data_IF_066593159637
#
_entry.id   IF_066593159637
#
_cell.length_a   1.000
_cell.length_b   1.000
_cell.length_c   1.000
_cell.angle_alpha   90.00
_cell.angle_beta   90.00
_cell.angle_gamma   90.00
#
_symmetry.space_group_name_H-M   'P 1'
#
loop_
_entity.id
_entity.type
_entity.pdbx_description
1 polymer ?
#
# COMPACT_ATOMS: atom_id res chain seq x y z
N UNK A 1 37.65 23.85 -47.64
CA UNK A 1 36.71 24.05 -46.67
C UNK A 1 35.49 23.65 -46.92
N UNK A 2 34.70 23.06 -47.60
CA UNK A 2 33.79 22.46 -48.08
C UNK A 2 33.48 21.03 -47.64
N UNK A 3 34.66 20.29 -47.07
CA UNK A 3 34.64 18.80 -46.64
C UNK A 3 34.14 18.91 -44.97
N UNK A 4 34.88 20.06 -44.33
CA UNK A 4 34.58 20.16 -42.90
C UNK A 4 33.55 20.58 -42.51
N UNK A 5 32.65 21.48 -43.35
CA UNK A 5 31.49 22.56 -42.95
C UNK A 5 30.35 21.02 -43.30
N UNK A 6 30.39 20.22 -44.00
CA UNK A 6 29.15 19.12 -44.32
C UNK A 6 29.41 18.04 -43.15
N UNK A 7 30.63 17.84 -42.51
CA UNK A 7 30.87 16.94 -41.31
C UNK A 7 30.11 17.77 -40.08
N UNK A 8 30.24 19.18 -39.46
CA UNK A 8 29.75 19.61 -38.58
C UNK A 8 28.18 19.84 -38.86
N UNK A 9 27.79 19.56 -40.24
CA UNK A 9 26.49 20.09 -39.94
C UNK A 9 25.77 18.40 -39.38
N UNK A 10 26.15 17.67 -40.17
CA UNK A 10 25.80 16.26 -39.53
C UNK A 10 26.15 15.96 -38.51
N UNK A 11 27.31 16.57 -37.70
CA UNK A 11 27.50 16.10 -36.24
C UNK A 11 26.17 16.83 -35.43
N UNK A 12 25.49 17.79 -36.12
CA UNK A 12 24.34 18.97 -35.42
C UNK A 12 23.08 18.49 -35.66
N UNK A 13 23.03 17.60 -36.73
CA UNK A 13 21.94 16.69 -37.36
C UNK A 13 21.29 15.39 -36.09
N UNK A 14 22.57 14.62 -35.59
CA UNK A 14 22.78 13.34 -35.16
C UNK A 14 22.30 14.09 -33.93
N UNK A 15 23.24 14.89 -32.95
CA UNK A 15 22.71 15.81 -31.82
C UNK A 15 21.29 15.96 -31.83
N UNK A 16 20.24 16.71 -32.69
CA UNK A 16 18.94 16.56 -32.49
C UNK A 16 17.98 16.27 -32.31
N UNK A 17 18.73 14.56 -33.30
CA UNK A 17 18.11 13.51 -33.05
C UNK A 17 17.54 12.81 -31.68
N UNK A 18 18.87 12.70 -30.95
CA UNK A 18 18.82 12.14 -29.51
C UNK A 18 18.38 13.09 -28.75
N UNK A 19 18.07 14.39 -28.65
CA UNK A 19 17.32 14.94 -27.52
C UNK A 19 15.35 14.90 -27.85
N UNK A 20 15.09 14.41 -28.80
CA UNK A 20 13.12 14.37 -29.24
C UNK A 20 12.86 12.51 -29.03
N UNK A 21 13.92 12.35 -28.29
CA UNK A 21 13.92 10.91 -28.00
C UNK A 21 13.32 10.69 -26.23
N UNK A 22 13.42 11.37 -26.08
CA UNK A 22 13.88 11.83 -24.32
C UNK A 22 11.91 12.00 -24.10
N UNK A 23 11.12 11.17 -24.74
CA UNK A 23 9.70 11.96 -24.17
C UNK A 23 9.53 10.76 -23.32
N UNK A 24 9.18 10.84 -22.00
CA UNK A 24 9.17 9.78 -20.96
C UNK A 24 7.33 10.03 -21.08
N UNK A 25 6.38 8.92 -21.70
CA UNK A 25 5.66 8.81 -21.22
C UNK A 25 4.69 8.75 -20.39
N UNK A 26 4.18 10.44 -19.68
CA UNK A 26 3.69 9.80 -18.33
C UNK A 26 2.16 10.18 -18.98
N UNK A 27 0.55 9.59 -18.11
CA UNK A 27 -0.11 9.56 -18.07
C UNK A 27 -1.20 11.03 -18.38
N UNK A 28 -1.54 11.19 -19.14
CA UNK A 28 -2.67 12.32 -19.16
C UNK A 28 -3.75 12.13 -18.88
N UNK A 29 -4.65 12.82 -17.77
CA UNK A 29 -5.62 12.86 -17.09
C UNK A 29 -6.13 11.57 -16.52
N UNK A 30 -5.69 10.71 -15.65
CA UNK A 30 -6.01 9.25 -15.29
C UNK A 30 -7.46 9.37 -14.56
N UNK A 31 -8.10 8.45 -15.22
CA UNK A 31 -9.85 8.12 -14.24
C UNK A 31 -9.93 6.89 -13.72
N UNK A 32 -10.12 7.01 -12.04
CA UNK A 32 -9.86 6.05 -11.48
C UNK A 32 -11.78 5.51 -10.84
N UNK A 33 -11.41 4.31 -10.78
CA UNK A 33 -12.62 3.48 -10.28
C UNK A 33 -12.36 2.78 -9.14
N UNK A 34 -12.41 2.68 -8.05
CA UNK A 34 -11.83 1.87 -7.20
C UNK A 34 -12.46 1.04 -6.31
N UNK A 35 -12.61 -0.29 -6.22
CA UNK A 35 -12.87 -1.52 -5.43
C UNK A 35 -11.81 -2.35 -4.39
N UNK A 36 -12.27 -1.81 -3.16
CA UNK A 36 -11.03 -2.50 -2.24
C UNK A 36 -11.30 -3.63 -1.49
N UNK A 37 -10.61 -4.63 -1.39
CA UNK A 37 -11.16 -5.74 -0.22
C UNK A 37 -9.88 -6.10 0.80
N UNK A 38 -10.21 -5.72 1.93
CA UNK A 38 -9.71 -6.01 2.97
C UNK A 38 -9.76 -7.24 3.60
N UNK A 39 -8.62 -8.50 3.84
CA UNK A 39 -8.98 -9.60 4.73
C UNK A 39 -9.46 -9.35 5.98
N UNK A 40 -10.76 -9.54 6.96
CA UNK A 40 -11.30 -9.25 7.93
C UNK A 40 -10.83 -10.26 9.31
N UNK A 41 -10.10 -11.48 8.75
CA UNK A 41 -9.38 -12.73 10.00
C UNK A 41 -8.17 -12.38 10.49
N UNK A 42 -7.93 -12.00 11.54
CA UNK A 42 -6.81 -11.57 12.39
C UNK A 42 -6.57 -12.90 13.43
N UNK A 43 -7.23 -13.86 13.59
CA UNK A 43 -7.19 -15.08 14.63
C UNK A 43 -6.25 -15.66 15.39
N UNK A 44 -5.71 -16.13 14.30
CA UNK A 44 -4.30 -16.59 14.42
C UNK A 44 -2.88 -15.20 13.49
N UNK A 45 -3.20 -14.66 12.63
CA UNK A 45 -2.45 -13.86 11.90
C UNK A 45 -1.85 -12.42 13.00
N UNK A 46 -0.55 -12.53 13.46
CA UNK A 46 -0.55 -11.00 13.90
C UNK A 46 -0.12 -9.68 12.97
N UNK A 47 -0.51 -10.07 11.42
CA UNK A 47 0.02 -9.18 10.13
C UNK A 47 -1.51 -9.41 9.62
N UNK A 48 -2.01 -8.37 8.90
CA UNK A 48 -3.00 -8.09 8.32
C UNK A 48 -2.72 -7.97 6.75
N UNK A 49 -3.25 -8.24 5.76
CA UNK A 49 -3.10 -8.14 4.37
C UNK A 49 -4.07 -7.46 3.96
N UNK A 50 -3.69 -6.69 3.20
CA UNK A 50 -4.98 -5.65 2.44
C UNK A 50 -4.65 -5.19 0.95
N UNK A 51 -6.16 -5.64 0.49
CA UNK A 51 -5.87 -5.64 -1.17
C UNK A 51 -6.85 -4.06 -1.75
N UNK A 52 -5.83 -3.74 -2.40
CA UNK A 52 -6.59 -2.74 -3.10
C UNK A 52 -6.53 -2.75 -4.50
N UNK A 53 -7.91 -2.65 -4.93
CA UNK A 53 -7.85 -2.84 -6.55
C UNK A 53 -8.22 -1.45 -7.15
N UNK A 54 -7.61 -1.41 -8.24
CA UNK A 54 -8.83 -0.29 -9.06
C UNK A 54 -8.33 -0.37 -10.74
N UNK A 55 -9.41 0.23 -11.35
CA UNK A 55 -9.16 0.48 -12.50
C UNK A 55 -8.43 2.08 -13.20
N UNK A 56 -7.89 1.85 -13.74
CA UNK A 56 -6.79 3.27 -14.24
C UNK A 56 -7.04 3.51 -15.59
N UNK A 57 -7.90 4.32 -16.52
CA UNK A 57 -8.36 4.73 -17.57
C UNK A 57 -6.95 5.97 -18.21
N UNK A 58 -5.98 5.66 -18.89
CA UNK A 58 -5.62 7.27 -19.54
C UNK A 58 -5.71 7.42 -20.77
N UNK A 59 -5.50 8.55 -20.78
CA UNK A 59 -6.30 9.54 -22.32
C UNK A 59 -5.47 8.82 -23.64
N UNK A 60 -4.14 8.08 -23.15
CA UNK A 60 -3.05 8.12 -24.18
C UNK A 60 -3.20 6.82 -24.54
N UNK A 61 -3.67 5.70 -23.69
CA UNK A 61 -3.45 4.20 -24.18
C UNK A 61 -2.68 3.72 -23.60
N UNK A 62 -1.81 4.55 -22.99
CA UNK A 62 -0.14 3.61 -22.26
C UNK A 62 -0.78 3.16 -21.37
N UNK A 63 0.08 1.94 -20.85
CA UNK A 63 -0.24 1.25 -20.00
C UNK A 63 1.38 2.05 -18.78
N UNK A 64 0.98 2.79 -17.62
CA UNK A 64 2.07 3.27 -16.97
C UNK A 64 2.34 2.13 -16.03
N UNK A 65 3.71 2.00 -15.94
CA UNK A 65 4.49 1.14 -14.61
C UNK A 65 4.52 2.23 -13.32
N UNK A 66 3.09 1.77 -12.78
CA UNK A 66 3.02 2.75 -11.49
C UNK A 66 3.62 1.93 -10.16
N UNK A 67 3.56 2.58 -8.93
CA UNK A 67 4.46 2.87 -7.70
C UNK A 67 2.98 3.38 -7.02
N UNK A 68 2.89 2.83 -5.47
CA UNK A 68 2.27 3.19 -4.44
C UNK A 68 2.98 3.68 -3.25
N UNK A 69 2.70 4.47 -2.70
CA UNK A 69 3.59 4.74 -1.45
C UNK A 69 1.79 4.96 -0.33
N UNK A 70 2.52 4.19 0.77
CA UNK A 70 1.49 3.88 2.31
C UNK A 70 1.64 5.00 3.10
N UNK A 71 0.95 5.58 3.48
CA UNK A 71 1.48 6.29 4.77
C UNK A 71 2.37 5.89 6.02
N UNK A 72 2.27 4.61 6.03
CA UNK A 72 3.70 4.32 6.88
C UNK A 72 5.32 3.99 5.90
N UNK A 73 5.48 4.72 4.57
CA UNK A 73 6.51 5.57 4.00
C UNK A 73 6.84 4.60 3.24
N UNK A 74 6.35 3.16 3.48
CA UNK A 74 6.61 2.57 1.73
C UNK A 74 6.51 2.20 0.76
N UNK A 75 7.17 1.94 -0.34
CA UNK A 75 6.50 2.53 -1.61
C UNK A 75 6.32 0.97 -2.32
N UNK A 76 5.68 0.38 -2.56
CA UNK A 76 5.37 -0.61 -3.67
C UNK A 76 4.65 -0.51 -5.22
N UNK A 77 5.34 -1.50 -5.73
CA UNK A 77 5.48 -1.52 -7.18
C UNK A 77 3.54 -2.05 -7.06
N UNK A 78 2.61 -1.38 -8.05
CA UNK A 78 1.55 -1.72 -8.92
C UNK A 78 1.49 -3.15 -9.30
N UNK A 79 0.87 -3.99 -8.98
CA UNK A 79 0.78 -5.50 -10.02
C UNK A 79 -0.33 -4.76 -11.55
N UNK A 80 -0.23 -5.31 -12.47
CA UNK A 80 -1.62 -4.96 -13.33
C UNK A 80 -1.95 -6.99 -13.43
N UNK A 81 -3.86 -6.48 -12.95
CA UNK A 81 -3.98 -7.92 -13.23
C UNK A 81 -5.13 -8.24 -14.32
N UNK A 82 -5.21 -7.21 -15.14
CA UNK A 82 -5.96 -7.10 -16.53
C UNK A 82 -5.77 -6.03 -16.94
N UNK A 83 -6.55 -5.28 -18.27
CA UNK A 83 -6.66 -4.37 -18.56
C UNK A 83 -7.22 -3.31 -18.24
N UNK A 84 -6.08 -2.25 -17.55
CA UNK A 84 -6.35 -1.17 -17.20
C UNK A 84 -6.90 -1.41 -15.81
N UNK A 85 -6.93 -2.78 -15.43
CA UNK A 85 -7.07 -3.15 -13.87
C UNK A 85 -5.77 -3.44 -12.89
N UNK A 86 -5.75 -2.43 -11.62
CA UNK A 86 -4.33 -3.00 -11.25
C UNK A 86 -4.88 -3.31 -9.65
N UNK A 87 -3.69 -3.86 -8.98
CA UNK A 87 -4.24 -4.35 -7.71
C UNK A 87 -2.74 -3.62 -6.94
N UNK A 88 -2.78 -3.46 -5.73
CA UNK A 88 -1.84 -3.02 -4.73
C UNK A 88 -2.19 -4.01 -3.26
N UNK A 89 -1.24 -4.72 -2.89
CA UNK A 89 -1.05 -5.30 -1.54
C UNK A 89 -0.15 -4.94 -0.47
N UNK A 90 -0.75 -4.74 0.47
CA UNK A 90 0.75 -4.29 1.51
C UNK A 90 0.29 -5.13 2.74
N UNK A 91 1.22 -5.44 3.34
CA UNK A 91 0.85 -6.45 5.07
C UNK A 91 1.12 -5.13 6.63
N UNK A 92 0.04 -4.88 7.15
CA UNK A 92 0.27 -4.18 8.29
C UNK A 92 -0.30 -4.93 9.53
N UNK A 93 0.74 -4.66 11.18
CA UNK A 93 0.27 -5.33 12.11
C UNK A 93 -1.04 -4.91 12.75
N UNK A 94 -1.52 -6.16 12.96
CA UNK A 94 -2.99 -5.96 13.69
C UNK A 94 -2.85 -4.71 14.94
N UNK A 95 -1.66 -4.53 15.49
CA UNK A 95 -1.56 -3.50 16.59
C UNK A 95 -1.74 -1.85 15.71
N UNK A 96 -0.87 -1.67 14.65
CA UNK A 96 -0.80 -0.73 13.55
C UNK A 96 -2.25 -0.38 12.96
N UNK A 97 -2.92 -1.23 12.52
CA UNK A 97 -3.71 -1.67 11.75
C UNK A 97 -4.86 -0.67 12.32
N UNK A 98 -5.75 0.49 12.11
CA UNK A 98 -6.79 1.33 11.93
C UNK A 98 -7.86 0.98 11.10
N UNK A 99 -9.13 1.15 11.49
CA UNK A 99 -10.22 0.79 10.78
C UNK A 99 -9.93 2.51 9.94
N UNK A 100 -10.59 2.72 8.62
CA UNK A 100 -10.53 3.74 8.21
C UNK A 100 -10.02 3.51 6.66
N UNK A 101 -10.02 4.94 6.45
CA UNK A 101 -9.41 5.68 4.91
C UNK A 101 -8.10 5.69 4.89
N UNK A 102 -7.61 4.75 4.39
CA UNK A 102 -6.06 4.72 4.00
C UNK A 102 -6.13 5.36 2.58
N UNK A 103 -5.52 6.52 2.46
CA UNK A 103 -4.94 7.16 1.34
C UNK A 103 -3.47 6.41 0.77
N UNK A 104 -3.68 5.79 -0.25
CA UNK A 104 -2.44 5.40 -1.20
C UNK A 104 -2.14 6.64 -2.24
N UNK A 105 -0.95 7.25 -2.08
CA UNK A 105 -0.80 7.69 -3.14
C UNK A 105 0.17 7.02 -4.29
N UNK A 106 -0.36 7.30 -5.50
CA UNK A 106 0.24 6.70 -6.25
C UNK A 106 1.11 7.28 -7.31
N UNK A 107 2.47 7.11 -7.64
CA UNK A 107 3.46 7.52 -8.52
C UNK A 107 3.59 6.51 -9.87
N UNK A 108 3.83 7.66 -11.09
CA UNK A 108 4.51 7.18 -12.32
C UNK A 108 6.23 6.91 -11.97
N UNK A 109 6.38 6.20 -13.14
CA UNK A 109 8.39 6.02 -12.78
C UNK A 109 9.11 7.77 -12.59
N UNK A 110 8.82 8.76 -13.08
CA UNK A 110 9.44 10.09 -13.22
C UNK A 110 9.11 10.50 -11.37
N UNK A 111 8.18 10.58 -11.11
CA UNK A 111 7.56 10.46 -9.31
C UNK A 111 7.92 9.87 -8.78
N UNK A 112 7.77 8.45 -8.85
CA UNK A 112 9.11 7.57 -7.91
C UNK A 112 10.35 7.74 -7.84
N UNK A 113 11.30 7.94 -8.97
CA UNK A 113 12.26 8.40 -9.20
C UNK A 113 12.36 9.78 -8.21
N UNK A 114 11.50 10.77 -8.21
CA UNK A 114 11.82 12.17 -7.34
C UNK A 114 11.95 11.89 -6.04
N UNK A 115 10.64 10.95 -5.66
CA UNK A 115 10.29 10.40 -4.52
C UNK A 115 11.46 10.18 -3.80
N UNK A 116 12.46 8.94 -4.34
CA UNK A 116 13.34 8.38 -3.87
C UNK A 116 14.65 9.22 -4.07
N UNK A 117 14.88 10.37 -4.84
CA UNK A 117 15.81 11.34 -4.38
C UNK A 117 15.48 12.01 -3.40
N UNK A 118 14.14 12.53 -2.84
CA UNK A 118 13.67 13.33 -2.32
C UNK A 118 14.10 12.70 -0.36
N UNK A 119 13.67 10.94 -0.48
CA UNK A 119 14.02 10.48 0.78
C UNK A 119 15.26 10.26 0.69
N UNK A 120 16.57 10.25 0.08
CA UNK A 120 17.92 10.17 0.11
C UNK A 120 17.95 11.35 0.66
N UNK A 121 17.62 12.54 0.16
CA UNK A 121 18.08 13.90 0.87
C UNK A 121 17.55 14.22 2.09
N UNK A 122 16.95 13.61 2.58
CA UNK A 122 16.21 13.84 3.71
C UNK A 122 15.45 14.87 3.79
N UNK A 123 14.85 14.99 2.48
CA UNK A 123 13.63 15.97 2.20
C UNK A 123 12.04 15.57 2.60
N UNK A 124 11.37 16.95 2.59
CA UNK A 124 9.94 16.33 2.91
C UNK A 124 9.08 15.90 1.84
N UNK A 125 9.55 14.53 2.30
CA UNK A 125 8.52 13.23 0.92
C UNK A 125 7.91 13.81 0.95
N UNK A 126 6.18 14.17 1.39
CA UNK A 126 5.06 15.17 1.37
C UNK A 126 5.03 15.75 0.02
N UNK A 127 6.29 16.65 -0.10
CA UNK A 127 6.18 17.77 -0.99
C UNK A 127 6.15 16.99 -3.00
N UNK A 128 6.65 15.75 -3.05
CA UNK A 128 6.79 15.27 -4.22
C UNK A 128 5.25 14.85 -4.66
N UNK A 129 5.11 15.25 -5.77
CA UNK A 129 3.40 15.34 -6.61
C UNK A 129 3.15 14.10 -7.12
N UNK A 130 2.10 13.42 -6.53
CA UNK A 130 1.26 12.21 -6.38
C UNK A 130 0.73 12.39 -7.96
N UNK A 131 0.71 11.20 -8.59
CA UNK A 131 -0.75 11.53 -9.88
C UNK A 131 -1.58 11.16 -9.65
N UNK A 132 -1.87 10.34 -8.57
CA UNK A 132 -3.18 10.78 -8.23
C UNK A 132 -3.72 10.12 -7.24
N UNK A 133 -4.48 10.09 -6.16
CA UNK A 133 -4.30 9.65 -4.47
C UNK A 133 -5.63 8.49 -4.14
N UNK A 134 -5.56 7.25 -3.80
CA UNK A 134 -6.49 6.51 -3.87
C UNK A 134 -6.72 6.22 -2.80
N UNK A 135 -8.27 6.60 -2.02
CA UNK A 135 -8.45 6.47 -1.07
C UNK A 135 -9.03 4.83 -0.87
N UNK A 136 -8.30 3.91 0.02
CA UNK A 136 -9.22 2.48 -0.07
C UNK A 136 -9.66 2.33 1.19
N UNK A 137 -11.00 2.19 1.39
CA UNK A 137 -11.55 1.95 3.13
C UNK A 137 -10.78 0.49 3.64
N UNK A 138 -10.31 0.50 4.55
CA UNK A 138 -10.16 -0.83 5.31
C UNK A 138 -10.79 -1.04 6.39
N UNK A 139 -11.20 -2.61 6.48
CA UNK A 139 -12.02 -2.74 7.85
C UNK A 139 -11.00 -3.01 8.92
N UNK A 140 -11.16 -3.13 10.16
CA UNK A 140 -10.01 -3.58 10.92
C UNK A 140 -10.45 -4.84 11.69
N UNK A 141 -9.53 -5.58 11.55
CA UNK A 141 -9.14 -6.88 11.67
C UNK A 141 -10.06 -7.39 13.48
N UNK A 142 -10.33 -8.31 13.98
CA UNK A 142 -10.49 -9.02 15.27
C UNK A 142 -9.32 -8.41 16.19
N UNK A 143 -9.22 -7.94 17.35
CA UNK A 143 -8.08 -8.24 18.21
C UNK A 143 -8.23 -8.75 18.97
N UNK A 144 -8.88 -9.59 19.43
CA UNK A 144 -8.94 -10.81 20.09
C UNK A 144 -9.60 -10.46 21.48
N UNK A 145 -10.10 -11.63 22.70
CA UNK A 145 -10.63 -11.34 23.46
C UNK A 145 -10.11 -10.46 24.27
N UNK A 146 -11.07 -9.51 25.19
CA UNK A 146 -9.87 -8.84 26.04
C UNK A 146 -9.51 -9.36 27.39
N UNK A 147 -10.02 -10.35 27.51
CA UNK A 147 -9.80 -12.03 29.01
C UNK A 147 -9.33 -12.64 28.22
N UNK A 148 -7.84 -12.66 28.66
CA UNK A 148 -7.33 -14.09 28.72
C UNK A 148 -8.03 -15.55 28.97
N UNK A 149 -7.90 -16.38 28.18
CA UNK A 149 -8.42 -17.69 28.73
C UNK A 149 -8.08 -18.15 29.72
N UNK A 150 -6.58 -18.26 30.47
CA UNK A 150 -6.08 -19.10 31.07
C UNK A 150 -7.11 -18.10 32.52
N UNK A 151 -7.36 -16.52 32.60
CA UNK A 151 -8.02 -16.05 33.62
C UNK A 151 -9.25 -16.74 34.07
N UNK A 152 -9.85 -16.77 32.53
CA UNK A 152 -11.38 -17.27 32.94
C UNK A 152 -11.27 -18.67 32.84
N UNK A 153 -10.24 -19.38 32.91
CA UNK A 153 -10.20 -21.39 33.12
C UNK A 153 -9.75 -20.88 35.09
N UNK A 154 -8.64 -19.89 35.28
CA UNK A 154 -8.73 -20.15 36.41
C UNK A 154 -9.64 -19.67 37.62
N UNK A 155 -11.06 -18.47 37.39
CA UNK A 155 -12.02 -18.52 38.18
C UNK A 155 -12.82 -19.58 37.59
N UNK A 156 -13.35 -20.51 36.59
CA UNK A 156 -14.19 -21.67 36.71
C UNK A 156 -13.75 -22.73 37.53
N UNK A 157 -12.08 -23.16 37.78
CA UNK A 157 -11.74 -24.26 38.51
C UNK A 157 -11.83 -23.73 40.30
N UNK A 158 -11.66 -22.39 40.55
CA UNK A 158 -11.75 -21.76 41.65
C UNK A 158 -13.17 -21.63 42.09
N UNK A 159 -14.27 -21.25 40.98
CA UNK A 159 -15.23 -21.61 41.51
C UNK A 159 -16.19 -23.12 41.75
N UNK A 160 -15.17 -24.07 40.88
CA UNK A 160 -16.15 -25.42 41.02
C UNK A 160 -15.41 -25.87 42.27
N UNK A 161 -14.25 -25.89 42.86
CA UNK A 161 -13.71 -26.46 44.07
C UNK A 161 -14.02 -25.65 45.25
N UNK A 162 -14.99 -24.34 44.80
CA UNK A 162 -15.18 -23.27 45.90
C UNK A 162 -16.55 -24.13 46.24
N UNK A 163 -17.33 -24.36 45.12
CA UNK A 163 -18.82 -24.98 45.10
C UNK A 163 -18.82 -26.80 46.23
N UNK A 164 -17.67 -27.11 45.66
CA UNK A 164 -17.36 -28.58 45.76
C UNK A 164 -17.34 -28.43 47.58
N UNK A 165 -16.06 -27.76 48.42
CA UNK A 165 -15.82 -27.60 49.34
C UNK A 165 -16.97 -26.90 50.38
N UNK A 166 -17.54 -26.14 49.75
CA UNK A 166 -19.16 -25.31 50.34
C UNK A 166 -19.83 -26.60 50.42
N UNK A 167 -20.30 -27.21 49.18
CA UNK A 167 -21.52 -28.36 49.70
C UNK A 167 -20.85 -29.68 50.39
N UNK A 168 -19.55 -29.99 50.82
CA UNK A 168 -18.81 -31.00 51.42
C UNK A 168 -19.12 -30.75 52.90
N UNK A 169 -18.57 -28.84 53.09
CA UNK A 169 -18.57 -28.67 54.91
C UNK A 169 -20.09 -28.39 55.07
N UNK A 170 -20.77 -28.53 54.49
CA UNK A 170 -22.65 -28.44 54.41
C UNK A 170 -23.29 -30.01 54.96
N UNK A 171 -22.62 -31.00 54.29
CA UNK A 171 -22.88 -32.37 54.41
C UNK A 171 -22.37 -33.26 55.91
N UNK A 172 -21.08 -32.19 56.17
CA UNK A 172 -20.45 -33.03 57.20
C UNK A 172 -20.72 -32.11 58.70
N UNK A 173 -21.25 -31.10 58.83
CA UNK A 173 -22.05 -30.36 59.79
C UNK A 173 -23.74 -30.99 60.08
#
# INVERSE_FOLDING_TARGET
MHSKMCSILNILLIGFCVINAAQASSCNNPKLTVTSFSTEDATILTQLAHIGEFSLKCSNEIKPNLFAEFPCGKVVPVACVAENQYQVSWIEDVKRSSSGNVVVRLFDEEGYSSLRKAQRDGGKVSNVKSLIDVTIVTKSAYKGPWVKAELVAAFLIAGVAYFAITTKNKVQS
#
